data_IF_223290620239
#
_entry.id   IF_223290620239
#
_cell.length_a   1.000
_cell.length_b   1.000
_cell.length_c   1.000
_cell.angle_alpha   90.00
_cell.angle_beta   90.00
_cell.angle_gamma   90.00
#
_symmetry.space_group_name_H-M   'P 1'
#
loop_
_entity.id
_entity.type
_entity.pdbx_description
1 polymer ?
#
# COMPACT_ATOMS: atom_id res chain seq x y z
N UNK A 1 2.47 -8.80 -24.00
CA UNK A 1 3.45 -8.65 -23.12
C UNK A 1 3.49 -8.96 -21.70
N UNK A 2 4.20 -9.42 -20.84
CA UNK A 2 4.25 -9.78 -19.07
C UNK A 2 4.67 -8.81 -18.53
N UNK A 3 4.06 -8.77 -17.47
CA UNK A 3 4.23 -8.05 -16.16
C UNK A 3 6.17 -8.28 -15.98
N UNK A 4 7.18 -7.30 -15.63
CA UNK A 4 8.43 -7.41 -15.33
C UNK A 4 8.30 -8.21 -13.71
N UNK A 5 9.09 -9.16 -13.75
CA UNK A 5 9.49 -10.23 -12.53
C UNK A 5 9.65 -8.96 -11.12
N UNK A 6 10.24 -7.72 -11.33
CA UNK A 6 10.32 -6.97 -10.06
C UNK A 6 9.22 -5.80 -9.70
N UNK A 7 8.38 -6.23 -10.32
CA UNK A 7 7.33 -4.71 -10.02
C UNK A 7 6.18 -5.33 -8.81
N UNK A 8 5.55 -4.31 -8.50
CA UNK A 8 4.46 -4.15 -7.23
C UNK A 8 3.34 -3.82 -8.12
N UNK A 9 2.11 -4.23 -7.79
CA UNK A 9 0.85 -3.70 -7.90
C UNK A 9 -0.06 -2.69 -6.18
N UNK A 10 0.18 -2.03 -6.55
CA UNK A 10 -0.45 -0.81 -5.33
C UNK A 10 -2.09 -0.37 -5.83
N UNK A 11 -2.94 -0.20 -4.69
CA UNK A 11 -4.13 -0.19 -4.65
C UNK A 11 -4.81 0.51 -3.84
N UNK A 12 -5.60 1.80 -3.67
CA UNK A 12 -5.78 2.48 -2.21
C UNK A 12 -7.21 1.66 -1.71
N UNK A 13 -7.10 0.79 -2.31
CA UNK A 13 -8.79 0.46 -1.82
C UNK A 13 -9.94 1.31 -0.83
N UNK A 14 -10.96 1.13 -1.07
CA UNK A 14 -11.97 -0.27 -1.60
C UNK A 14 -11.69 -0.54 -2.95
N UNK A 15 -11.35 -1.83 -3.11
CA UNK A 15 -11.08 -2.49 -4.62
C UNK A 15 -12.69 -2.67 -5.05
N UNK A 16 -13.14 -2.43 -6.26
CA UNK A 16 -14.42 -3.02 -6.88
C UNK A 16 -14.08 -4.02 -7.86
N UNK A 17 -14.29 -3.87 -9.33
CA UNK A 17 -13.76 -5.03 -9.91
C UNK A 17 -12.26 -4.88 -10.98
N UNK A 18 -11.93 -3.64 -10.36
CA UNK A 18 -10.66 -3.96 -11.17
C UNK A 18 -9.98 -4.79 -11.03
N UNK A 19 -9.44 -5.30 -9.29
CA UNK A 19 -8.97 -6.22 -8.80
C UNK A 19 -9.60 -7.41 -8.49
N UNK A 20 -9.27 -8.59 -9.43
CA UNK A 20 -9.81 -9.66 -9.32
C UNK A 20 -9.27 -10.02 -7.49
N UNK A 21 -10.01 -11.12 -7.07
CA UNK A 21 -9.17 -11.46 -5.55
C UNK A 21 -8.25 -12.73 -5.97
N UNK A 22 -8.22 -13.50 -6.79
CA UNK A 22 -6.71 -14.22 -7.73
C UNK A 22 -5.46 -13.62 -7.06
N UNK A 23 -5.41 -12.27 -7.60
CA UNK A 23 -4.07 -11.30 -7.19
C UNK A 23 -3.83 -11.36 -5.97
N UNK A 24 -4.30 -11.61 -5.31
CA UNK A 24 -4.73 -11.50 -3.47
C UNK A 24 -3.29 -11.99 -3.30
N UNK A 25 -2.80 -13.50 -4.11
CA UNK A 25 -2.39 -14.24 -4.35
C UNK A 25 -0.65 -14.07 -4.89
N UNK A 26 -0.93 -12.94 -5.75
CA UNK A 26 0.45 -12.64 -6.37
C UNK A 26 1.39 -11.94 -5.23
N UNK A 27 2.62 -12.36 -5.47
CA UNK A 27 3.75 -11.93 -4.11
C UNK A 27 3.92 -10.46 -4.44
N UNK A 28 3.29 -9.59 -5.42
CA UNK A 28 3.88 -8.85 -6.08
C UNK A 28 2.72 -7.55 -5.96
N UNK A 29 1.02 -8.20 -5.12
CA UNK A 29 0.49 -7.47 -4.28
C UNK A 29 0.62 -6.88 -3.11
N UNK A 30 1.14 -5.64 -3.10
CA UNK A 30 0.97 -5.08 -2.12
C UNK A 30 0.79 -4.17 -1.59
N UNK A 31 -0.68 -4.18 -1.85
CA UNK A 31 -1.65 -2.89 -1.50
C UNK A 31 -1.83 -2.64 -0.11
N UNK A 32 -1.89 -4.56 0.51
CA UNK A 32 -2.20 -4.73 2.40
C UNK A 32 -0.91 -4.09 2.84
N UNK A 33 0.29 -4.22 2.64
CA UNK A 33 1.21 -3.16 3.47
C UNK A 33 1.10 -2.09 3.20
N UNK A 34 0.94 -1.24 1.66
CA UNK A 34 0.62 0.01 1.54
C UNK A 34 -0.46 0.59 2.64
N UNK A 35 -1.59 -0.47 3.65
CA UNK A 35 -2.67 0.23 4.57
C UNK A 35 -1.66 0.39 5.45
N UNK A 36 -0.52 -0.89 6.29
CA UNK A 36 0.03 -0.23 7.29
C UNK A 36 0.99 0.53 7.19
N UNK A 37 2.04 1.14 5.61
CA UNK A 37 2.92 2.30 5.72
C UNK A 37 1.65 3.66 5.72
N UNK A 38 0.36 3.51 5.56
CA UNK A 38 -0.50 4.94 5.61
C UNK A 38 -0.56 5.05 6.83
N UNK A 39 -0.57 4.06 8.21
CA UNK A 39 -0.47 4.42 9.36
C UNK A 39 0.81 5.20 10.20
N UNK A 40 1.65 4.37 9.71
CA UNK A 40 3.04 4.69 10.08
C UNK A 40 3.14 6.60 9.33
N UNK A 41 3.24 6.69 8.04
CA UNK A 41 2.94 8.09 7.71
C UNK A 41 1.81 8.65 8.30
N UNK A 42 1.44 8.88 8.47
CA UNK A 42 0.06 9.76 9.26
C UNK A 42 0.07 10.01 10.91
N UNK A 43 0.94 8.97 11.28
CA UNK A 43 1.77 9.49 12.49
C UNK A 43 2.80 9.93 12.45
N UNK A 44 3.98 9.73 11.72
CA UNK A 44 5.39 10.38 11.06
C UNK A 44 4.64 12.24 10.81
N UNK A 45 3.66 12.11 10.21
CA UNK A 45 3.33 13.59 9.68
C UNK A 45 2.51 14.22 10.93
N UNK A 46 1.58 13.81 11.34
CA UNK A 46 1.42 14.30 12.69
C UNK A 46 2.55 14.61 13.77
N UNK A 47 3.43 13.96 14.19
CA UNK A 47 4.48 14.65 14.65
C UNK A 47 5.27 15.48 14.32
N UNK A 48 5.70 15.46 12.73
CA UNK A 48 5.85 16.78 12.04
C UNK A 48 5.22 17.81 12.00
N UNK A 49 3.90 17.69 11.96
CA UNK A 49 2.97 19.28 11.92
C UNK A 49 3.01 19.94 13.61
N UNK A 50 2.41 19.06 14.34
CA UNK A 50 3.04 18.98 15.90
C UNK A 50 4.23 19.36 16.50
N UNK A 51 5.21 18.97 15.97
CA UNK A 51 6.72 19.21 16.78
C UNK A 51 7.01 18.04 17.59
N UNK A 52 6.51 17.14 17.60
CA UNK A 52 6.60 16.04 18.72
C UNK A 52 7.12 14.48 18.08
N UNK A 53 8.19 15.35 17.54
CA UNK A 53 9.48 14.21 17.55
C UNK A 53 9.85 13.53 18.58
N UNK A 54 10.40 12.21 18.92
CA UNK A 54 11.04 11.77 20.30
C UNK A 54 12.51 12.44 20.12
#
# INVERSE_FOLDING_TARGET
KCMKKNSIIMHPLPRQSEVAPEVDRDLRAVYFKQIHYGLCIRMALLCAVLQRFP
#
